data_IF_031852504056
#
_entry.id   IF_031852504056
#
_cell.length_a   1.000
_cell.length_b   1.000
_cell.length_c   1.000
_cell.angle_alpha   90.00
_cell.angle_beta   90.00
_cell.angle_gamma   90.00
#
_symmetry.space_group_name_H-M   'P 1'
#
loop_
_entity.id
_entity.type
_entity.pdbx_description
1 polymer ?
#
# COMPACT_ATOMS: atom_id res chain seq x y z
N UNK A 1 -4.36 3.28 -20.64
CA UNK A 1 -4.41 4.24 -19.76
C UNK A 1 -4.57 5.93 -20.33
N UNK A 2 -3.30 5.97 -21.50
CA UNK A 2 -3.79 7.28 -22.56
C UNK A 2 -4.96 7.08 -23.04
N UNK A 3 -5.56 6.23 -23.68
CA UNK A 3 -6.78 6.26 -24.43
C UNK A 3 -7.89 6.38 -23.57
N UNK A 4 -8.22 6.04 -22.41
CA UNK A 4 -9.48 6.52 -21.41
C UNK A 4 -9.01 8.05 -21.20
N UNK A 5 -8.07 8.30 -20.85
CA UNK A 5 -8.27 9.96 -20.73
C UNK A 5 -8.51 10.57 -21.82
N UNK A 6 -8.28 10.65 -23.22
CA UNK A 6 -8.65 11.38 -23.96
C UNK A 6 -10.14 10.80 -24.36
N UNK A 7 -10.73 9.72 -24.43
CA UNK A 7 -12.21 9.30 -24.22
C UNK A 7 -13.23 10.11 -23.44
N UNK A 8 -12.57 10.41 -21.84
CA UNK A 8 -13.08 11.44 -20.93
C UNK A 8 -12.99 13.08 -20.89
N UNK A 9 -11.84 13.28 -21.77
CA UNK A 9 -11.70 14.38 -22.27
C UNK A 9 -12.70 14.88 -23.61
N UNK A 10 -12.99 13.77 -24.35
CA UNK A 10 -14.06 13.93 -25.16
C UNK A 10 -15.16 14.59 -24.81
N UNK A 11 -15.42 13.14 -23.68
CA UNK A 11 -17.43 13.26 -23.40
C UNK A 11 -17.29 14.44 -22.71
N UNK A 12 -16.25 15.09 -21.78
CA UNK A 12 -16.65 16.26 -20.95
C UNK A 12 -16.72 17.41 -21.95
N UNK A 13 -16.15 17.55 -23.26
CA UNK A 13 -16.50 18.54 -23.75
C UNK A 13 -16.98 18.16 -25.15
N UNK A 14 -17.78 17.36 -25.50
CA UNK A 14 -18.80 17.11 -26.88
C UNK A 14 -20.04 16.92 -26.13
N UNK A 15 -19.99 16.39 -25.16
CA UNK A 15 -21.34 15.78 -24.81
C UNK A 15 -22.26 14.55 -25.51
N UNK A 16 -21.48 14.14 -26.60
CA UNK A 16 -21.96 13.48 -27.54
C UNK A 16 -22.29 11.65 -27.00
N UNK A 17 -22.93 11.26 -27.69
CA UNK A 17 -23.36 9.85 -26.76
C UNK A 17 -22.85 8.94 -27.55
N UNK A 18 -22.40 8.98 -29.12
CA UNK A 18 -21.84 8.21 -30.09
C UNK A 18 -20.35 7.60 -29.84
N UNK A 19 -19.52 8.23 -28.71
CA UNK A 19 -18.70 7.53 -27.96
C UNK A 19 -19.10 6.10 -26.93
N UNK A 20 -19.84 5.92 -26.60
CA UNK A 20 -20.94 5.14 -25.74
C UNK A 20 -20.99 3.89 -26.77
N UNK A 21 -21.55 4.21 -27.97
CA UNK A 21 -22.10 3.17 -29.07
C UNK A 21 -20.58 2.57 -30.03
N UNK A 22 -19.46 1.83 -28.93
CA UNK A 22 -18.62 1.13 -29.10
C UNK A 22 -18.63 -0.63 -28.94
N UNK A 23 -18.06 -1.12 -29.85
CA UNK A 23 -18.27 -2.97 -30.38
C UNK A 23 -19.34 -3.37 -31.59
N UNK A 24 -19.13 -4.22 -32.01
CA UNK A 24 -19.78 -4.81 -33.33
C UNK A 24 -21.36 -4.61 -32.82
N UNK A 25 -22.41 -4.22 -33.81
CA UNK A 25 -23.56 -3.92 -34.00
C UNK A 25 -23.55 -6.13 -34.02
N UNK A 26 -25.27 -6.16 -33.45
CA UNK A 26 -25.62 -7.25 -33.65
C UNK A 26 -26.78 -6.86 -34.90
N UNK A 27 -26.64 -8.21 -35.75
CA UNK A 27 -28.05 -7.94 -36.52
C UNK A 27 -29.52 -8.09 -36.09
N UNK A 28 -30.27 -6.73 -36.63
CA UNK A 28 -31.85 -6.41 -36.02
C UNK A 28 -32.70 -7.62 -35.63
N UNK A 29 -32.48 -8.63 -36.19
CA UNK A 29 -32.95 -10.34 -36.02
C UNK A 29 -32.76 -11.09 -34.72
N UNK A 30 -31.53 -10.51 -34.53
CA UNK A 30 -30.91 -11.32 -33.06
C UNK A 30 -31.41 -10.77 -32.25
N UNK A 31 -32.66 -10.25 -31.67
CA UNK A 31 -33.54 -10.06 -30.53
C UNK A 31 -34.24 -11.54 -30.51
N UNK A 32 -34.56 -12.50 -31.00
CA UNK A 32 -35.21 -13.23 -31.30
C UNK A 32 -34.93 -14.55 -31.25
N UNK A 33 -33.95 -14.76 -31.48
CA UNK A 33 -33.18 -16.41 -31.73
C UNK A 33 -32.03 -17.11 -30.81
N UNK A 34 -31.38 -16.07 -30.62
CA UNK A 34 -30.57 -16.56 -29.55
C UNK A 34 -29.86 -15.70 -28.58
N UNK A 35 -29.59 -15.94 -27.11
CA UNK A 35 -29.19 -15.09 -26.39
C UNK A 35 -27.65 -15.26 -26.35
N UNK A 36 -26.96 -14.46 -26.66
CA UNK A 36 -25.76 -14.47 -25.95
C UNK A 36 -25.83 -14.83 -24.55
N UNK A 37 -25.51 -16.01 -24.59
CA UNK A 37 -25.69 -15.80 -22.52
C UNK A 37 -25.00 -14.86 -21.84
N UNK A 38 -25.52 -14.21 -20.86
CA UNK A 38 -25.39 -13.41 -20.43
C UNK A 38 -23.77 -13.30 -19.56
N UNK A 39 -22.72 -13.38 -20.88
CA UNK A 39 -21.39 -13.44 -20.20
C UNK A 39 -21.48 -12.72 -19.00
N UNK A 40 -21.15 -13.50 -17.81
CA UNK A 40 -20.74 -12.64 -16.86
C UNK A 40 -19.38 -11.76 -16.76
N UNK A 41 -18.58 -11.53 -17.73
CA UNK A 41 -18.18 -10.75 -18.25
C UNK A 41 -18.85 -9.53 -18.46
N UNK A 42 -19.52 -8.42 -17.43
CA UNK A 42 -19.61 -7.10 -17.46
C UNK A 42 -18.24 -6.23 -17.98
N UNK A 43 -18.53 -5.64 -19.13
CA UNK A 43 -18.19 -4.77 -19.62
C UNK A 43 -18.05 -3.58 -19.31
N UNK A 44 -16.91 -2.25 -19.70
CA UNK A 44 -16.77 -1.19 -19.03
C UNK A 44 -17.83 -0.36 -20.03
N UNK A 45 -17.98 0.79 -19.09
CA UNK A 45 -18.57 1.62 -19.77
C UNK A 45 -17.62 2.30 -21.67
N UNK A 46 -16.66 2.64 -20.83
CA UNK A 46 -15.72 3.44 -21.98
C UNK A 46 -14.84 2.09 -22.75
N UNK A 47 -14.42 2.12 -23.43
CA UNK A 47 -14.16 1.16 -24.19
C UNK A 47 -12.26 1.25 -23.98
N UNK A 48 -11.83 0.30 -23.88
CA UNK A 48 -10.39 -0.15 -23.35
C UNK A 48 -9.79 0.10 -24.13
N UNK A 49 -9.80 0.01 -26.05
CA UNK A 49 -8.11 0.71 -26.78
C UNK A 49 -9.47 0.86 -28.15
N UNK A 50 -8.73 1.18 -28.82
CA UNK A 50 -8.97 1.86 -30.11
C UNK A 50 -9.31 0.80 -31.22
N UNK A 51 -9.12 -0.50 -30.79
CA UNK A 51 -9.35 -1.82 -31.44
C UNK A 51 -10.96 -2.38 -30.91
N UNK A 52 -11.31 -1.75 -29.99
CA UNK A 52 -13.08 -1.53 -29.42
C UNK A 52 -14.26 -1.23 -30.46
N UNK A 53 -13.12 -0.60 -31.37
CA UNK A 53 -14.31 0.53 -32.37
C UNK A 53 -14.21 -0.03 -33.48
N UNK A 54 -13.43 -1.37 -33.59
CA UNK A 54 -13.47 -1.96 -35.12
C UNK A 54 -14.64 -2.65 -34.98
N UNK A 55 -15.56 -2.61 -36.19
CA UNK A 55 -16.43 -3.01 -36.88
C UNK A 55 -17.87 -2.33 -36.29
N UNK A 56 -17.61 -0.93 -35.30
CA UNK A 56 -19.09 -0.35 -35.15
C UNK A 56 -19.45 -0.02 -36.44
N UNK A 57 -18.74 0.20 -37.75
CA UNK A 57 -19.71 1.02 -38.17
C UNK A 57 -19.45 3.15 -38.39
N UNK A 58 -20.29 3.66 -38.95
CA UNK A 58 -20.35 4.68 -39.63
C UNK A 58 -21.41 5.39 -38.40
N UNK A 59 -21.44 5.84 -36.89
CA UNK A 59 -22.29 6.39 -36.43
C UNK A 59 -22.29 7.85 -36.48
N UNK A 60 -23.35 8.21 -36.60
CA UNK A 60 -24.09 10.10 -36.38
C UNK A 60 -25.19 9.86 -35.47
N UNK A 61 -25.12 11.47 -34.60
CA UNK A 61 -25.89 11.71 -34.07
C UNK A 61 -26.76 11.88 -33.90
N UNK A 62 -28.10 12.41 -34.07
CA UNK A 62 -28.89 13.41 -34.21
C UNK A 62 -29.18 14.55 -33.70
N UNK A 63 -28.34 15.34 -34.77
CA UNK A 63 -28.19 16.62 -34.42
C UNK A 63 -29.17 17.51 -34.99
N UNK A 64 -30.48 17.30 -34.70
CA UNK A 64 -31.57 18.18 -34.82
C UNK A 64 -32.29 18.08 -33.50
N UNK A 65 -31.83 18.02 -32.36
CA UNK A 65 -32.75 18.04 -30.91
C UNK A 65 -31.64 18.14 -30.29
N UNK A 66 -30.51 19.33 -30.42
CA UNK A 66 -30.46 20.06 -29.24
C UNK A 66 -31.88 20.74 -28.07
N UNK A 67 -32.55 20.00 -27.54
CA UNK A 67 -33.23 20.14 -26.84
C UNK A 67 -32.67 20.45 -25.15
N UNK A 68 -32.70 21.76 -24.70
CA UNK A 68 -32.50 22.62 -23.64
C UNK A 68 -32.64 21.73 -22.67
N UNK A 69 -32.57 19.82 -22.60
CA UNK A 69 -32.97 18.47 -21.60
C UNK A 69 -31.57 17.76 -21.76
N UNK A 70 -30.43 17.89 -22.85
CA UNK A 70 -29.41 17.38 -23.30
C UNK A 70 -28.90 17.95 -21.84
N UNK A 71 -28.70 16.75 -20.49
CA UNK A 71 -27.81 17.14 -19.69
C UNK A 71 -26.39 16.98 -20.18
N UNK A 72 -25.16 17.79 -19.55
CA UNK A 72 -23.89 17.32 -19.89
C UNK A 72 -23.08 15.56 -19.27
N UNK A 73 -22.53 15.03 -20.12
CA UNK A 73 -22.02 13.67 -19.99
C UNK A 73 -20.92 14.26 -18.50
N UNK A 74 -21.56 13.90 -17.17
CA UNK A 74 -20.15 14.04 -16.14
C UNK A 74 -19.24 13.03 -15.85
N UNK A 75 -18.18 12.64 -16.13
CA UNK A 75 -17.46 11.95 -15.82
C UNK A 75 -17.23 12.11 -14.07
N UNK A 76 -17.04 11.18 -13.16
CA UNK A 76 -16.85 10.75 -11.94
C UNK A 76 -16.24 9.74 -11.36
N UNK A 77 -15.24 9.73 -10.47
CA UNK A 77 -14.63 9.28 -10.34
C UNK A 77 -14.47 7.33 -10.28
N UNK A 78 -15.92 6.80 -10.47
CA UNK A 78 -16.15 5.87 -10.44
C UNK A 78 -17.22 5.51 -11.48
N UNK A 79 -17.66 6.48 -12.56
CA UNK A 79 -17.87 6.28 -13.41
C UNK A 79 -18.65 7.51 -14.62
N UNK A 80 -19.59 7.45 -15.41
CA UNK A 80 -19.80 8.09 -15.99
C UNK A 80 -21.49 8.92 -15.50
N UNK A 81 -22.05 9.53 -15.44
CA UNK A 81 -22.84 10.07 -14.90
C UNK A 81 -24.02 10.39 -16.32
N UNK A 82 -24.68 9.95 -16.95
CA UNK A 82 -25.47 10.71 -17.85
C UNK A 82 -26.86 10.30 -18.12
N UNK A 83 -27.63 11.16 -18.32
CA UNK A 83 -29.54 11.37 -17.98
C UNK A 83 -29.94 10.71 -19.85
N UNK A 84 -29.92 8.92 -19.23
CA UNK A 84 -30.40 8.28 -20.60
C UNK A 84 -31.84 7.37 -20.49
N UNK A 85 -32.71 7.66 -21.15
CA UNK A 85 -33.62 6.75 -21.22
C UNK A 85 -33.21 5.15 -20.78
N UNK A 86 -33.55 3.74 -20.05
CA UNK A 86 -33.48 2.60 -19.88
C UNK A 86 -34.86 2.07 -20.09
N UNK A 87 -34.64 1.21 -21.53
CA UNK A 87 -36.18 0.45 -21.60
C UNK A 87 -35.77 -1.23 -20.98
N UNK A 88 -36.77 -1.73 -20.81
CA UNK A 88 -36.64 -3.37 -20.87
C UNK A 88 -37.34 -4.00 -21.73
N UNK A 89 -37.00 -4.64 -22.16
CA UNK A 89 -37.39 -5.57 -23.08
C UNK A 89 -37.05 -7.12 -22.74
N UNK A 90 -37.99 -7.67 -22.54
CA UNK A 90 -37.80 -9.36 -22.53
C UNK A 90 -37.67 -9.22 -20.76
N UNK A 91 -36.44 -9.90 -20.58
CA UNK A 91 -35.28 -10.04 -19.56
C UNK A 91 -33.88 -8.88 -19.68
N UNK A 92 -34.04 -8.52 -20.52
CA UNK A 92 -33.01 -7.57 -20.81
C UNK A 92 -33.22 -5.76 -20.75
N UNK A 93 -32.53 -4.91 -19.96
CA UNK A 93 -32.38 -3.39 -20.40
C UNK A 93 -31.53 -3.14 -21.26
N UNK A 94 -31.59 -2.09 -21.81
CA UNK A 94 -30.79 -1.46 -22.76
C UNK A 94 -31.42 0.06 -22.48
N UNK A 95 -29.85 0.57 -22.27
CA UNK A 95 -29.61 2.12 -22.43
C UNK A 95 -29.52 2.49 -23.69
N UNK A 96 -30.59 3.36 -23.65
CA UNK A 96 -30.40 4.04 -25.54
C UNK A 96 -30.00 5.45 -25.44
N UNK A 97 -29.20 5.36 -26.51
CA UNK A 97 -27.96 6.28 -27.35
C UNK A 97 -28.61 7.35 -28.22
N UNK A 98 -28.54 8.47 -28.04
CA UNK A 98 -28.82 9.55 -28.91
C UNK A 98 -27.93 9.79 -30.39
N UNK A 99 -27.91 8.28 -30.84
CA UNK A 99 -26.88 8.37 -32.19
C UNK A 99 -27.74 7.18 -32.91
N UNK A 100 -27.68 7.14 -34.36
CA UNK A 100 -27.66 5.84 -35.10
C UNK A 100 -26.73 5.98 -36.00
N UNK A 101 -26.96 4.61 -36.83
CA UNK A 101 -25.91 3.91 -37.94
C UNK A 101 -26.27 5.49 -38.77
N UNK A 102 -25.20 5.74 -39.71
CA UNK A 102 -25.22 6.39 -40.78
C UNK A 102 -26.57 5.73 -42.11
N UNK A 103 -26.64 4.41 -42.11
CA UNK A 103 -27.03 4.02 -43.03
C UNK A 103 -28.94 3.24 -42.11
N UNK A 104 -28.97 3.31 -41.21
CA UNK A 104 -30.57 3.07 -40.38
C UNK A 104 -30.82 4.50 -39.52
N UNK A 105 -31.02 5.32 -40.11
CA UNK A 105 -31.98 7.02 -39.40
C UNK A 105 -33.03 6.53 -38.47
N UNK A 106 -33.62 5.30 -38.46
CA UNK A 106 -34.57 5.21 -37.95
C UNK A 106 -34.59 4.27 -36.89
N UNK A 107 -33.86 3.92 -36.40
CA UNK A 107 -33.04 2.88 -35.10
C UNK A 107 -31.98 3.77 -34.16
N UNK A 108 -32.44 3.85 -33.36
CA UNK A 108 -31.51 4.19 -32.45
C UNK A 108 -30.50 3.33 -32.14
N UNK A 109 -29.35 3.48 -31.47
CA UNK A 109 -28.19 2.58 -31.33
C UNK A 109 -28.31 2.51 -29.15
N UNK A 110 -28.61 1.06 -29.23
CA UNK A 110 -29.22 0.80 -27.60
C UNK A 110 -27.74 -0.15 -27.24
N UNK A 111 -27.37 0.00 -26.10
CA UNK A 111 -26.28 -0.83 -24.88
C UNK A 111 -26.63 -1.39 -23.99
N UNK A 112 -26.56 -2.86 -24.19
CA UNK A 112 -27.11 -3.58 -22.92
C UNK A 112 -26.45 -3.54 -21.79
N UNK A 113 -27.92 -3.24 -20.73
CA UNK A 113 -27.33 -2.80 -19.35
C UNK A 113 -27.92 -3.59 -18.52
N UNK A 114 -27.18 -3.87 -16.89
CA UNK A 114 -28.00 -4.07 -15.92
C UNK A 114 -28.12 -3.35 -15.14
N UNK A 115 -28.52 -2.88 -13.55
CA UNK A 115 -28.97 -3.05 -12.53
C UNK A 115 -28.45 -3.31 -11.12
N UNK A 116 -27.05 -2.90 -10.92
CA UNK A 116 -26.32 -3.50 -9.72
C UNK A 116 -26.02 -1.89 -8.63
N UNK A 117 -26.87 -2.73 -7.47
CA UNK A 117 -26.14 -2.01 -6.02
C UNK A 117 -26.81 -0.55 -6.69
N UNK A 118 -27.59 0.19 -6.99
CA UNK A 118 -28.24 1.47 -7.91
C UNK A 118 -27.64 1.49 -8.82
N UNK A 119 -26.72 1.27 -9.09
CA UNK A 119 -25.36 1.59 -10.45
C UNK A 119 -25.93 0.97 -11.65
N UNK A 120 -25.67 1.51 -12.87
CA UNK A 120 -25.88 0.22 -13.94
C UNK A 120 -24.74 0.11 -14.82
N UNK A 121 -24.44 -0.91 -15.15
CA UNK A 121 -23.30 -1.76 -15.48
C UNK A 121 -23.48 -2.17 -17.21
N UNK A 122 -22.88 -1.89 -18.39
CA UNK A 122 -22.86 -2.64 -19.37
C UNK A 122 -22.78 -3.64 -19.62
N UNK A 123 -23.25 -4.82 -20.19
CA UNK A 123 -23.16 -5.97 -19.83
C UNK A 123 -22.59 -6.87 -21.14
N UNK A 124 -22.36 -6.19 -22.65
CA UNK A 124 -21.85 -6.76 -23.59
C UNK A 124 -21.25 -5.85 -23.63
N UNK A 125 -19.66 -5.99 -24.90
CA UNK A 125 -19.33 -4.99 -25.73
C UNK A 125 -20.69 -4.97 -26.76
N UNK A 126 -21.69 -5.65 -27.24
CA UNK A 126 -22.44 -5.53 -28.41
C UNK A 126 -23.44 -4.05 -28.33
N UNK A 127 -23.92 -3.86 -29.63
CA UNK A 127 -24.62 -2.77 -29.71
C UNK A 127 -25.70 -3.71 -30.22
N UNK A 128 -27.04 -3.37 -29.88
CA UNK A 128 -28.07 -3.43 -30.98
C UNK A 128 -28.92 -1.95 -31.25
N UNK A 129 -29.81 -2.43 -31.79
CA UNK A 129 -31.05 -1.10 -32.74
C UNK A 129 -32.16 -1.37 -31.90
N UNK A 130 -32.78 -0.21 -32.08
CA UNK A 130 -34.02 -0.42 -31.55
C UNK A 130 -35.07 0.77 -32.15
N UNK A 131 -36.11 0.88 -32.02
CA UNK A 131 -37.12 1.98 -33.37
C UNK A 131 -37.06 2.66 -32.54
N UNK A 132 -37.31 4.36 -33.71
CA UNK A 132 -37.26 5.22 -32.30
C UNK A 132 -37.91 6.29 -31.75
N UNK A 133 -39.29 5.45 -32.36
CA UNK A 133 -40.72 5.50 -32.55
C UNK A 133 -41.03 5.40 -31.16
N UNK A 134 -40.34 4.27 -30.71
CA UNK A 134 -40.61 3.50 -29.11
C UNK A 134 -39.68 3.79 -28.17
N UNK A 135 -38.83 5.31 -28.38
CA UNK A 135 -38.40 5.87 -27.14
C UNK A 135 -38.89 6.23 -26.25
N UNK A 136 -38.60 5.98 -25.15
CA UNK A 136 -39.17 6.57 -23.83
C UNK A 136 -39.28 8.11 -23.70
N UNK A 137 -40.11 8.70 -23.15
CA UNK A 137 -40.78 9.83 -22.28
C UNK A 137 -39.90 10.36 -21.80
N UNK A 138 -39.52 8.80 -20.70
CA UNK A 138 -39.01 9.35 -18.91
C UNK A 138 -37.32 9.57 -19.26
N UNK A 139 -36.93 10.14 -18.63
CA UNK A 139 -35.76 10.45 -18.57
C UNK A 139 -35.48 10.28 -17.24
N UNK A 140 -34.25 9.38 -16.80
CA UNK A 140 -33.49 9.82 -15.36
C UNK A 140 -32.17 9.69 -15.75
N UNK A 141 -31.57 10.34 -14.60
CA UNK A 141 -30.03 10.44 -14.53
C UNK A 141 -29.34 9.01 -13.79
N UNK A 142 -28.64 8.62 -14.61
CA UNK A 142 -28.03 7.48 -14.49
C UNK A 142 -26.78 7.31 -14.41
N UNK A 143 -25.78 6.99 -13.55
CA UNK A 143 -24.50 6.81 -13.03
C UNK A 143 -24.16 5.04 -13.72
N UNK A 144 -23.73 5.11 -14.75
CA UNK A 144 -23.12 4.27 -15.55
C UNK A 144 -21.54 4.06 -15.12
N UNK A 145 -21.04 2.80 -14.52
CA UNK A 145 -20.06 2.42 -14.01
C UNK A 145 -19.06 1.68 -15.04
N UNK A 146 -17.72 2.61 -14.93
CA UNK A 146 -16.78 2.32 -15.85
C UNK A 146 -15.81 1.28 -15.54
N UNK A 147 -16.58 0.35 -14.31
CA UNK A 147 -15.14 -0.33 -13.86
C UNK A 147 -16.46 -1.73 -14.11
N UNK A 148 -16.13 -2.68 -14.27
CA UNK A 148 -17.10 -3.80 -14.36
C UNK A 148 -16.16 -4.93 -13.46
N UNK A 149 -15.29 -4.79 -13.47
CA UNK A 149 -14.24 -5.60 -12.80
C UNK A 149 -13.63 -4.91 -11.02
N UNK A 150 -14.55 -3.85 -11.00
CA UNK A 150 -14.73 -3.90 -9.39
C UNK A 150 -15.35 -4.64 -8.68
N UNK A 151 -16.04 -5.62 -9.03
CA UNK A 151 -16.21 -6.87 -8.61
C UNK A 151 -15.32 -7.68 -8.58
N UNK A 152 -14.15 -7.80 -8.94
CA UNK A 152 -13.05 -8.68 -8.50
C UNK A 152 -12.82 -7.98 -7.44
N UNK A 153 -13.54 -7.13 -6.26
CA UNK A 153 -13.06 -6.73 -5.36
C UNK A 153 -11.79 -7.85 -4.77
N UNK A 154 -10.71 -6.81 -5.14
CA UNK A 154 -9.50 -7.39 -4.12
C UNK A 154 -9.86 -6.61 -3.15
N UNK A 155 -10.29 -7.50 -2.21
CA UNK A 155 -10.68 -7.22 -0.71
C UNK A 155 -9.40 -6.89 -0.04
N UNK A 156 -8.65 -5.74 0.23
CA UNK A 156 -7.76 -5.44 0.59
C UNK A 156 -8.31 -5.85 2.18
N UNK A 157 -7.14 -7.11 2.87
CA UNK A 157 -7.14 -6.73 4.74
C UNK A 157 -5.83 -6.30 5.06
N UNK A 158 -6.34 -5.40 5.94
CA UNK A 158 -4.80 -4.82 6.51
C UNK A 158 -5.27 -5.28 7.66
N UNK A 159 -4.13 -5.99 8.01
CA UNK A 159 -4.13 -6.28 9.91
C UNK A 159 -2.79 -5.56 10.22
N UNK A 160 -3.36 -4.81 11.25
CA UNK A 160 -2.63 -3.84 11.93
C UNK A 160 -1.81 -5.03 12.59
N UNK A 161 -0.22 -3.57 13.22
CA UNK A 161 0.66 -4.87 14.06
C UNK A 161 -0.27 -5.49 14.93
N UNK A 162 0.35 -6.90 15.00
CA UNK A 162 0.05 -7.93 15.48
C UNK A 162 0.85 -7.93 16.74
N UNK A 163 0.26 -8.18 18.20
CA UNK A 163 0.49 -8.38 19.42
C UNK A 163 1.76 -8.93 19.97
N UNK A 164 2.93 -8.08 20.17
CA UNK A 164 4.51 -8.83 20.39
C UNK A 164 4.32 -10.44 20.61
N UNK A 165 5.08 -11.16 19.74
CA UNK A 165 5.68 -12.24 19.74
C UNK A 165 4.77 -13.34 18.25
N UNK A 166 3.48 -12.55 17.87
CA UNK A 166 2.19 -13.11 17.16
C UNK A 166 2.90 -12.48 15.31
N UNK A 167 2.96 -13.37 14.26
CA UNK A 167 3.53 -13.18 13.07
C UNK A 167 2.25 -13.74 12.30
N UNK A 168 2.68 -13.59 11.28
CA UNK A 168 1.40 -14.04 10.10
C UNK A 168 2.39 -15.28 9.63
N UNK A 169 1.47 -16.60 9.52
CA UNK A 169 2.71 -17.51 9.51
C UNK A 169 2.37 -18.28 7.96
N UNK A 170 0.84 -18.76 7.80
CA UNK A 170 0.16 -19.06 6.02
C UNK A 170 -1.22 -17.97 6.13
N UNK A 171 -1.48 -17.89 4.90
CA UNK A 171 -2.49 -17.25 4.38
C UNK A 171 -3.62 -18.08 3.04
N UNK A 172 -4.40 -18.72 3.28
CA UNK A 172 -5.29 -19.51 2.82
C UNK A 172 -6.55 -19.04 1.90
N UNK A 173 -6.94 -18.28 0.53
CA UNK A 173 -5.95 -19.08 -0.37
C UNK A 173 -4.29 -18.43 -0.54
N UNK A 174 -3.57 -19.28 -1.05
CA UNK A 174 -1.82 -18.56 -0.91
C UNK A 174 -1.50 -17.58 -2.11
N UNK A 175 -2.18 -17.73 -3.04
CA UNK A 175 -2.12 -16.47 -3.71
C UNK A 175 -3.12 -15.06 -3.24
N UNK A 176 -3.12 -15.13 -2.53
CA UNK A 176 -4.16 -14.23 -1.47
C UNK A 176 -2.98 -12.55 -1.28
N UNK A 177 -1.94 -12.76 -0.72
CA UNK A 177 -1.06 -11.89 0.28
C UNK A 177 0.33 -11.83 -0.65
N UNK A 178 0.73 -10.71 0.10
CA UNK A 178 2.38 -9.85 0.11
C UNK A 178 2.89 -9.97 1.12
N UNK A 179 4.28 -10.62 1.10
CA UNK A 179 4.95 -10.42 2.44
C UNK A 179 5.10 -8.87 2.73
N UNK A 180 4.83 -8.91 4.28
CA UNK A 180 5.16 -7.87 4.85
C UNK A 180 6.24 -7.11 4.51
N UNK A 181 6.16 -5.70 3.75
CA UNK A 181 7.60 -4.75 3.81
C UNK A 181 7.99 -4.16 4.97
N UNK A 182 6.40 -3.53 5.91
CA UNK A 182 6.31 -3.07 6.89
C UNK A 182 6.11 -3.56 8.64
N UNK A 183 5.63 -2.53 9.45
CA UNK A 183 5.23 -2.83 10.41
C UNK A 183 3.56 -3.75 10.63
N UNK A 184 2.95 -3.83 9.65
CA UNK A 184 1.29 -4.13 8.78
C UNK A 184 1.69 -4.87 7.86
N UNK A 185 0.59 -5.89 7.85
CA UNK A 185 0.57 -7.32 7.44
C UNK A 185 -0.53 -6.78 6.22
N UNK A 186 -0.48 -6.59 4.82
CA UNK A 186 -1.40 -6.45 3.78
C UNK A 186 -1.72 -7.51 3.25
N UNK A 187 -3.21 -8.26 3.45
CA UNK A 187 -3.72 -9.49 2.44
C UNK A 187 -4.52 -9.38 1.06
N UNK A 188 -4.52 -9.70 -0.20
CA UNK A 188 -5.02 -9.37 -0.94
C UNK A 188 -6.52 -10.12 -1.20
N UNK A 189 -7.21 -10.49 -0.73
CA UNK A 189 -7.92 -11.45 -1.32
C UNK A 189 -8.93 -11.01 -2.61
N UNK A 190 -8.71 -12.56 -3.45
CA UNK A 190 -9.53 -12.14 -4.62
C UNK A 190 -10.71 -12.69 -4.78
N UNK A 191 -11.66 -11.85 -4.86
CA UNK A 191 -12.63 -12.08 -4.50
C UNK A 191 -13.43 -12.81 -6.14
N UNK A 192 -13.48 -14.08 -6.44
CA UNK A 192 -14.40 -14.19 -7.42
C UNK A 192 -15.57 -14.07 -7.09
N UNK A 193 -16.54 -13.55 -8.42
CA UNK A 193 -17.56 -12.52 -8.95
C UNK A 193 -19.25 -13.96 -8.44
N UNK A 194 -19.67 -13.62 -7.27
CA UNK A 194 -20.70 -14.74 -6.90
C UNK A 194 -20.11 -15.58 -5.87
N UNK A 195 -19.37 -15.89 -5.48
CA UNK A 195 -18.65 -16.73 -4.62
C UNK A 195 -18.21 -16.18 -3.02
N UNK A 196 -18.89 -16.26 -1.79
CA UNK A 196 -17.90 -15.72 -0.57
C UNK A 196 -17.06 -16.12 -1.19
N UNK A 197 -16.18 -14.98 -0.28
CA UNK A 197 -14.83 -14.93 -0.53
C UNK A 197 -14.12 -15.17 0.95
N UNK A 198 -13.40 -16.44 1.44
CA UNK A 198 -13.29 -16.84 2.60
C UNK A 198 -11.60 -17.14 2.76
N UNK A 199 -11.19 -15.86 3.16
CA UNK A 199 -9.74 -15.95 3.94
C UNK A 199 -9.23 -16.61 5.40
N UNK A 200 -8.26 -17.07 5.30
CA UNK A 200 -7.77 -17.82 6.52
C UNK A 200 -6.76 -17.33 6.66
N UNK A 201 -6.19 -16.81 7.40
CA UNK A 201 -4.67 -16.43 8.55
C UNK A 201 -4.63 -16.80 9.01
N UNK A 202 -3.44 -17.84 9.42
CA UNK A 202 -2.49 -17.88 10.68
C UNK A 202 -1.65 -17.08 11.13
N UNK A 203 -2.02 -17.29 12.51
CA UNK A 203 -1.02 -16.65 13.28
C UNK A 203 -0.06 -17.19 14.58
N UNK A 204 1.86 -17.54 14.25
CA UNK A 204 2.09 -18.22 15.03
C UNK A 204 2.24 -17.39 16.47
N UNK A 205 2.92 -17.87 17.75
CA UNK A 205 3.34 -17.43 18.32
C UNK A 205 4.93 -17.36 18.04
N UNK A 206 5.68 -16.41 18.05
CA UNK A 206 7.19 -16.19 17.43
C UNK A 206 8.06 -17.02 18.75
N UNK A 207 7.29 -16.88 20.09
CA UNK A 207 7.91 -18.07 20.98
C UNK A 207 7.64 -19.09 20.78
N UNK A 208 9.06 -20.15 20.28
CA UNK A 208 8.93 -21.28 19.89
C UNK A 208 9.11 -22.11 21.35
N UNK A 209 7.95 -21.99 22.38
CA UNK A 209 7.71 -22.92 23.37
C UNK A 209 7.21 -23.69 22.84
N UNK A 210 7.98 -24.91 23.36
CA UNK A 210 8.14 -26.44 22.91
C UNK A 210 6.81 -27.14 23.70
N UNK A 211 6.28 -25.99 23.59
CA UNK A 211 4.61 -26.57 24.72
C UNK A 211 3.11 -26.42 24.08
N UNK A 212 3.12 -25.23 23.25
CA UNK A 212 1.90 -24.72 22.64
C UNK A 212 1.88 -25.86 21.25
N UNK A 213 0.95 -26.54 21.62
CA UNK A 213 0.18 -27.34 20.39
C UNK A 213 -0.62 -26.04 19.03
N UNK A 214 -0.86 -25.16 19.32
CA UNK A 214 -2.20 -24.87 18.74
C UNK A 214 -1.64 -23.41 18.24
N UNK A 215 -2.20 -22.99 16.85
CA UNK A 215 -2.11 -21.76 16.71
C UNK A 215 -3.42 -20.82 16.82
N UNK A 216 -3.25 -19.45 16.10
CA UNK A 216 -4.29 -19.08 15.76
C UNK A 216 -4.95 -18.58 14.70
N UNK A 217 -6.21 -18.58 14.28
CA UNK A 217 -6.61 -18.28 13.10
C UNK A 217 -7.92 -17.82 12.80
N UNK A 218 -7.20 -16.60 11.81
CA UNK A 218 -8.52 -15.86 11.60
C UNK A 218 -9.68 -16.13 10.47
N UNK A 219 -11.01 -16.13 10.62
CA UNK A 219 -11.33 -16.56 9.32
C UNK A 219 -11.86 -15.38 8.76
N UNK A 220 -11.14 -14.20 7.89
CA UNK A 220 -12.12 -13.04 7.58
C UNK A 220 -12.85 -13.94 5.66
N UNK A 221 -14.25 -13.51 6.29
CA UNK A 221 -15.33 -13.93 5.22
C UNK A 221 -16.01 -12.43 4.85
N UNK A 222 -16.33 -12.64 3.41
CA UNK A 222 -16.95 -11.47 2.61
C UNK A 222 -18.18 -11.91 1.90
N UNK A 223 -19.26 -11.94 2.66
CA UNK A 223 -20.28 -12.67 1.79
C UNK A 223 -21.27 -11.35 0.79
N UNK A 224 -21.34 -11.63 -0.21
CA UNK A 224 -22.17 -11.11 -1.16
C UNK A 224 -21.55 -10.38 -2.59
N UNK A 225 -22.40 -9.64 -3.88
CA UNK A 225 -21.39 -9.41 -5.08
C UNK A 225 -20.62 -7.84 -4.88
N UNK A 226 -21.04 -7.29 -3.33
CA UNK A 226 -20.51 -6.26 -2.94
C UNK A 226 -19.61 -5.96 -1.81
N UNK A 227 -19.46 -6.75 -1.41
CA UNK A 227 -19.27 -7.39 0.06
C UNK A 227 -19.89 -6.70 1.33
N UNK A 228 -21.36 -7.46 1.28
CA UNK A 228 -22.73 -6.38 1.93
C UNK A 228 -22.53 -6.36 3.48
N UNK A 229 -21.91 -7.54 3.60
CA UNK A 229 -21.66 -8.16 5.14
C UNK A 229 -20.01 -8.59 5.32
N UNK A 230 -19.32 -8.30 6.33
CA UNK A 230 -17.66 -8.57 6.57
C UNK A 230 -17.85 -9.16 7.59
N UNK A 231 -17.49 -10.56 7.80
CA UNK A 231 -17.34 -11.76 9.28
C UNK A 231 -15.98 -11.58 9.23
N UNK A 232 -15.92 -11.53 10.47
CA UNK A 232 -14.04 -11.98 11.04
C UNK A 232 -14.54 -13.21 12.53
N UNK A 233 -13.85 -13.91 12.43
CA UNK A 233 -13.92 -14.78 13.40
C UNK A 233 -12.45 -15.33 13.70
N UNK A 234 -12.27 -15.34 15.01
CA UNK A 234 -11.24 -15.69 16.11
C UNK A 234 -11.23 -17.11 16.17
N UNK A 235 -10.07 -18.36 15.80
CA UNK A 235 -10.35 -19.83 16.35
C UNK A 235 -8.64 -20.18 16.72
N UNK A 236 -8.98 -21.79 17.01
CA UNK A 236 -7.50 -22.06 17.01
C UNK A 236 -7.76 -22.96 16.72
N UNK A 237 -5.98 -23.58 15.87
CA UNK A 237 -6.06 -24.90 14.86
C UNK A 237 -4.70 -25.14 15.86
N UNK A 238 -4.94 -26.75 15.64
CA UNK A 238 -3.58 -27.56 15.82
C UNK A 238 -2.57 -27.32 14.42
N UNK A 239 -1.04 -26.95 15.08
CA UNK A 239 -0.17 -26.68 14.48
C UNK A 239 -0.23 -27.81 13.17
N UNK A 240 -0.18 -29.01 13.52
CA UNK A 240 0.06 -29.80 12.49
C UNK A 240 -1.26 -29.81 11.20
N UNK A 241 -2.45 -29.34 11.39
CA UNK A 241 -3.31 -29.24 11.20
C UNK A 241 -2.83 -28.23 9.69
N UNK A 242 -3.86 -28.16 8.28
CA UNK A 242 -3.46 -27.93 7.46
C UNK A 242 -4.70 -26.55 7.33
N UNK A 243 -4.24 -25.41 6.60
CA UNK A 243 -5.47 -24.17 6.54
C UNK A 243 -6.74 -24.64 5.59
N UNK A 244 -6.23 -25.11 4.85
CA UNK A 244 -7.67 -26.05 3.70
C UNK A 244 -8.57 -26.98 4.43
N UNK A 245 -8.10 -27.63 5.66
CA UNK A 245 -9.25 -28.16 6.29
C UNK A 245 -9.73 -27.29 7.37
N UNK A 246 -9.45 -25.71 7.86
CA UNK A 246 -9.85 -24.95 8.68
C UNK A 246 -11.31 -24.77 8.16
N UNK A 247 -11.88 -24.84 7.08
CA UNK A 247 -12.93 -24.74 6.09
C UNK A 247 -14.17 -25.81 6.33
N UNK A 248 -13.36 -26.98 5.99
CA UNK A 248 -14.28 -27.83 6.64
C UNK A 248 -14.65 -28.07 8.27
N UNK A 249 -13.78 -27.12 8.80
CA UNK A 249 -13.61 -27.43 10.48
C UNK A 249 -14.45 -26.36 10.75
N UNK A 250 -15.45 -25.91 10.23
CA UNK A 250 -16.58 -25.13 10.52
C UNK A 250 -17.35 -25.35 12.04
N UNK A 251 -17.23 -26.86 12.63
CA UNK A 251 -17.51 -27.08 13.80
C UNK A 251 -15.85 -26.70 14.70
N UNK A 252 -14.82 -26.47 14.42
CA UNK A 252 -13.55 -26.40 14.89
C UNK A 252 -14.11 -24.68 15.88
N UNK A 253 -14.40 -23.97 15.20
CA UNK A 253 -15.34 -22.65 15.16
C UNK A 253 -16.43 -22.58 15.79
N UNK A 254 -17.29 -23.64 15.75
CA UNK A 254 -19.06 -23.70 16.20
C UNK A 254 -18.63 -24.41 17.63
N UNK A 255 -17.96 -23.83 18.65
CA UNK A 255 -18.32 -23.56 19.59
C UNK A 255 -17.64 -22.62 20.75
N UNK A 256 -16.85 -22.02 20.00
CA UNK A 256 -15.72 -21.72 20.29
C UNK A 256 -15.40 -20.05 19.65
N UNK A 257 -15.93 -20.02 18.25
CA UNK A 257 -15.70 -18.63 17.29
C UNK A 257 -15.82 -17.17 18.23
N UNK A 258 -15.45 -16.01 18.27
CA UNK A 258 -16.25 -14.75 18.29
C UNK A 258 -15.93 -14.79 16.62
N UNK A 259 -17.62 -14.23 16.45
CA UNK A 259 -17.74 -13.32 15.23
C UNK A 259 -18.22 -12.57 15.36
N UNK A 260 -17.30 -11.49 14.21
CA UNK A 260 -17.80 -10.05 14.21
C UNK A 260 -18.36 -9.07 12.81
N UNK A 261 -19.40 -9.36 13.17
CA UNK A 261 -19.99 -9.13 11.64
C UNK A 261 -20.67 -7.45 11.04
N UNK A 262 -20.15 -6.44 10.16
CA UNK A 262 -20.17 -5.64 9.86
C UNK A 262 -21.04 -5.24 8.72
N UNK A 263 -22.19 -4.45 8.48
CA UNK A 263 -23.12 -4.26 7.15
C UNK A 263 -22.55 -3.24 6.23
N UNK A 264 -22.51 -3.39 5.37
CA UNK A 264 -22.30 -2.44 4.11
C UNK A 264 -21.59 -2.36 3.26
N UNK A 265 -21.27 -1.41 1.95
CA UNK A 265 -20.21 -2.19 0.96
C UNK A 265 -19.08 -1.56 1.13
N UNK A 266 -17.59 -2.53 1.58
CA UNK A 266 -16.36 -2.24 1.72
C UNK A 266 -15.56 -2.67 0.25
N UNK A 267 -14.16 -1.83 0.19
CA UNK A 267 -12.74 -2.17 -0.40
C UNK A 267 -11.96 -1.93 0.04
N UNK A 268 -11.66 -2.15 1.13
CA UNK A 268 -10.66 -2.27 2.26
C UNK A 268 -11.16 -2.33 3.91
N UNK A 269 -10.75 -3.24 4.73
CA UNK A 269 -11.11 -3.76 6.03
C UNK A 269 -9.55 -3.86 6.41
N UNK A 270 -9.84 -3.01 7.84
CA UNK A 270 -8.78 -3.47 8.71
C UNK A 270 -9.34 -4.22 9.85
N UNK A 271 -8.32 -5.18 10.73
CA UNK A 271 -8.38 -6.29 11.15
C UNK A 271 -7.59 -6.11 12.26
N UNK A 272 -7.84 -5.08 13.75
CA UNK A 272 -6.49 -5.04 15.03
C UNK A 272 -6.91 -6.26 16.04
N UNK A 273 -5.84 -6.57 15.66
CA UNK A 273 -5.69 -7.97 17.40
C UNK A 273 -5.03 -7.49 18.48
N UNK A 274 -5.76 -6.69 19.55
CA UNK A 274 -5.31 -6.06 20.45
C UNK A 274 -5.32 -7.49 21.75
N UNK A 275 -4.36 -7.09 22.56
CA UNK A 275 -4.37 -8.49 24.16
C UNK A 275 -4.98 -7.51 25.08
N UNK A 276 -5.81 -8.04 25.48
CA UNK A 276 -6.11 -6.54 26.85
C UNK A 276 -6.53 -7.78 28.19
N UNK A 277 -6.08 -7.72 29.26
CA UNK A 277 -6.45 -8.53 30.72
C UNK A 277 -7.72 -8.33 30.57
N UNK A 278 -8.55 -8.88 30.51
CA UNK A 278 -9.95 -8.62 31.00
C UNK A 278 -10.26 -9.90 32.28
N UNK A 279 -10.69 -9.54 33.75
CA UNK A 279 -10.68 -9.80 34.87
C UNK A 279 -9.58 -10.94 35.06
N UNK A 280 -8.08 -9.82 35.02
CA UNK A 280 -6.85 -10.95 35.54
C UNK A 280 -6.34 -11.54 34.54
N UNK A 281 -6.81 -11.88 33.20
CA UNK A 281 -6.75 -13.14 32.40
C UNK A 281 -6.09 -12.17 31.13
N UNK A 282 -5.27 -13.08 29.91
CA UNK A 282 -4.91 -12.01 28.87
C UNK A 282 -6.60 -12.68 27.99
N UNK A 283 -7.27 -11.55 26.93
CA UNK A 283 -7.72 -12.30 26.41
C UNK A 283 -7.12 -11.37 24.90
N UNK A 284 -7.60 -12.17 23.86
CA UNK A 284 -7.39 -11.32 22.48
C UNK A 284 -8.76 -11.11 22.10
N UNK A 285 -8.29 -9.78 21.70
CA UNK A 285 -9.91 -9.11 21.67
C UNK A 285 -9.41 -8.36 19.95
N UNK A 286 -10.40 -9.32 19.01
CA UNK A 286 -10.98 -8.88 17.71
C UNK A 286 -11.50 -7.36 16.99
N UNK A 287 -10.93 -6.48 16.49
CA UNK A 287 -11.90 -5.48 16.31
C UNK A 287 -11.70 -5.36 15.23
N UNK A 288 -12.95 -4.69 14.22
CA UNK A 288 -12.52 -4.69 12.77
C UNK A 288 -13.64 -3.47 12.77
N UNK A 289 -12.46 -2.96 11.36
CA UNK A 289 -12.68 -1.26 11.14
C UNK A 289 -13.17 -1.28 9.36
N UNK A 290 -13.78 -0.20 8.92
CA UNK A 290 -14.09 0.32 7.63
C UNK A 290 -13.39 1.15 7.74
N UNK A 291 -12.38 0.97 6.41
CA UNK A 291 -11.03 1.84 6.41
C UNK A 291 -10.30 2.26 7.26
N UNK A 292 -8.92 2.14 6.45
CA UNK A 292 -7.53 2.43 7.30
C UNK A 292 -7.66 3.93 7.76
N UNK A 293 -8.51 5.43 7.02
CA UNK A 293 -8.62 6.46 7.80
C UNK A 293 -9.86 6.57 8.47
N UNK A 294 -10.80 5.88 9.49
CA UNK A 294 -11.51 6.18 10.16
C UNK A 294 -11.76 5.63 11.28
N UNK A 295 -10.79 5.87 12.76
CA UNK A 295 -10.78 5.69 13.77
C UNK A 295 -12.19 5.33 14.79
N UNK A 296 -13.27 5.44 13.86
CA UNK A 296 -14.67 4.97 14.91
C UNK A 296 -15.12 3.37 14.65
N UNK A 297 -14.54 3.07 15.88
CA UNK A 297 -14.99 1.36 15.90
C UNK A 297 -16.40 0.97 15.50
N UNK A 298 -16.63 0.30 15.36
CA UNK A 298 -18.18 -0.05 15.04
C UNK A 298 -18.29 -1.29 15.22
N UNK A 299 -17.57 -2.25 15.61
CA UNK A 299 -17.80 -3.73 15.69
C UNK A 299 -16.28 -4.12 16.91
N UNK A 300 -16.84 -4.60 18.23
CA UNK A 300 -15.60 -5.16 18.92
C UNK A 300 -15.77 -6.42 19.54
N UNK A 301 -15.26 -7.65 19.54
CA UNK A 301 -15.22 -8.45 20.31
C UNK A 301 -14.38 -9.11 20.76
N UNK A 302 -14.09 -9.87 22.36
CA UNK A 302 -13.32 -10.12 23.21
C UNK A 302 -13.91 -11.50 23.83
N UNK A 303 -12.41 -11.84 23.58
CA UNK A 303 -12.34 -13.62 24.51
C UNK A 303 -11.30 -13.96 25.33
N UNK A 304 -11.85 -14.45 26.55
CA UNK A 304 -11.17 -14.58 27.42
C UNK A 304 -10.60 -16.00 26.79
N UNK A 305 -9.03 -16.91 27.00
CA UNK A 305 -8.54 -18.09 26.76
C UNK A 305 -9.10 -18.92 27.67
N UNK A 306 -9.51 -20.19 27.24
CA UNK A 306 -9.63 -21.57 28.38
C UNK A 306 -7.56 -21.69 29.01
N UNK A 307 -7.76 -21.82 29.95
CA UNK A 307 -6.26 -22.30 30.60
C UNK A 307 -5.63 -23.73 30.28
N UNK A 308 -4.64 -23.75 29.52
CA UNK A 308 -4.04 -24.06 28.70
C UNK A 308 -3.40 -25.12 30.57
N UNK A 309 -3.47 -26.41 30.92
CA UNK A 309 -2.84 -26.65 31.47
C UNK A 309 -1.76 -26.22 32.36
N UNK A 310 -1.54 -25.60 33.17
CA UNK A 310 -0.50 -24.56 33.90
C UNK A 310 0.13 -25.48 34.45
N UNK A 311 1.51 -25.93 34.07
CA UNK A 311 2.85 -26.06 34.57
C UNK A 311 3.20 -25.27 35.74
N UNK A 312 3.18 -25.82 36.99
CA UNK A 312 3.00 -25.43 38.25
C UNK A 312 3.80 -24.02 38.31
N UNK A 313 3.37 -23.13 39.23
CA UNK A 313 3.72 -21.60 39.33
C UNK A 313 5.46 -21.19 39.82
N UNK A 314 5.77 -22.65 40.37
CA UNK A 314 7.36 -22.93 40.25
C UNK A 314 8.39 -22.86 39.37
N UNK A 315 7.82 -22.86 38.17
CA UNK A 315 8.06 -23.19 36.79
C UNK A 315 8.54 -21.37 35.84
N UNK A 316 7.39 -20.98 36.93
CA UNK A 316 7.47 -19.77 35.88
C UNK A 316 8.31 -18.69 36.05
N UNK A 317 8.74 -18.53 37.88
CA UNK A 317 9.67 -17.90 38.27
C UNK A 317 11.01 -18.55 37.95
N UNK A 318 11.27 -19.42 37.80
CA UNK A 318 12.56 -19.86 37.39
C UNK A 318 12.72 -19.38 35.83
N UNK A 319 11.51 -19.52 35.13
CA UNK A 319 11.82 -18.74 33.65
C UNK A 319 11.83 -17.45 33.89
N UNK A 320 10.97 -16.57 34.14
CA UNK A 320 11.49 -15.32 34.88
C UNK A 320 12.62 -14.62 35.13
N UNK A 321 13.07 -15.38 36.00
CA UNK A 321 14.78 -15.52 36.79
C UNK A 321 15.76 -15.52 35.84
N UNK A 322 15.21 -16.78 34.52
CA UNK A 322 16.58 -16.28 33.34
C UNK A 322 16.11 -15.70 32.30
N UNK A 323 14.64 -14.99 32.26
CA UNK A 323 15.08 -13.78 31.17
C UNK A 323 15.53 -12.26 31.40
N UNK A 324 15.52 -12.61 33.12
CA UNK A 324 16.30 -11.28 33.29
C UNK A 324 17.62 -11.52 33.11
N UNK A 325 18.56 -12.79 33.95
CA UNK A 325 19.52 -12.77 33.18
C UNK A 325 20.14 -13.18 31.65
N UNK A 326 19.25 -13.40 30.89
CA UNK A 326 19.26 -13.06 29.51
C UNK A 326 19.18 -12.09 28.65
N UNK A 327 18.72 -10.74 29.20
CA UNK A 327 18.74 -9.39 29.35
C UNK A 327 19.99 -8.86 30.02
N UNK A 328 20.60 -9.07 30.90
CA UNK A 328 21.57 -8.59 31.33
C UNK A 328 22.57 -8.98 30.88
N UNK A 329 23.09 -10.13 30.27
CA UNK A 329 24.25 -10.75 29.28
C UNK A 329 24.03 -9.62 27.95
N UNK A 330 22.45 -9.85 27.56
CA UNK A 330 22.61 -9.06 26.17
C UNK A 330 23.16 -7.24 26.34
N UNK A 331 22.66 -6.81 27.44
CA UNK A 331 23.02 -5.67 28.11
C UNK A 331 23.90 -5.58 27.95
N UNK A 332 25.34 -6.09 28.49
CA UNK A 332 26.32 -6.49 29.17
C UNK A 332 27.50 -6.43 27.43
N UNK A 333 26.69 -7.01 26.29
CA UNK A 333 27.19 -7.23 25.09
C UNK A 333 27.62 -6.41 24.14
N UNK A 334 26.19 -5.79 24.36
CA UNK A 334 25.74 -4.59 23.70
C UNK A 334 26.84 -3.18 23.92
N UNK A 335 27.15 -2.96 25.42
CA UNK A 335 28.21 -2.05 25.91
C UNK A 335 29.42 -2.56 25.52
N UNK A 336 30.20 -3.43 25.16
CA UNK A 336 30.98 -4.63 24.87
C UNK A 336 31.49 -3.95 23.51
N UNK A 337 30.53 -3.88 22.67
CA UNK A 337 30.52 -3.79 21.22
C UNK A 337 30.75 -2.38 21.32
N UNK A 338 29.94 -1.36 22.14
CA UNK A 338 29.77 0.24 21.62
C UNK A 338 31.41 0.27 22.09
N UNK A 339 31.83 -0.17 23.39
CA UNK A 339 33.00 0.26 23.87
C UNK A 339 33.83 0.08 22.59
N UNK A 340 34.22 -0.96 22.25
CA UNK A 340 34.81 -2.09 20.69
C UNK A 340 34.47 -0.61 19.73
N UNK A 341 33.66 -0.43 19.11
CA UNK A 341 33.20 0.72 18.51
C UNK A 341 34.04 1.82 18.09
N UNK A 342 33.47 2.63 19.82
CA UNK A 342 34.26 3.88 20.29
C UNK A 342 35.90 4.22 20.26
N UNK A 343 36.58 2.36 21.06
CA UNK A 343 37.76 2.31 20.27
C UNK A 343 38.49 2.15 19.13
N UNK A 344 37.53 1.68 18.13
CA UNK A 344 38.28 1.66 16.90
C UNK A 344 37.95 2.93 16.17
N UNK A 345 36.78 4.04 16.35
CA UNK A 345 36.58 4.94 16.01
C UNK A 345 38.54 6.08 16.49
N UNK A 346 38.61 6.08 17.67
CA UNK A 346 39.82 6.74 18.34
C UNK A 346 40.60 6.26 17.14
N UNK A 347 40.86 4.72 17.39
CA UNK A 347 42.37 4.16 16.25
C UNK A 347 42.62 4.86 15.15
N UNK A 348 41.09 5.24 14.35
CA UNK A 348 40.39 5.74 13.17
C UNK A 348 41.34 7.42 12.97
N UNK A 349 40.89 7.96 13.82
CA UNK A 349 40.91 9.71 13.89
C UNK A 349 42.63 9.78 14.04
N UNK A 350 42.93 9.19 15.16
CA UNK A 350 44.83 8.98 15.19
C UNK A 350 45.46 8.62 13.52
N UNK A 351 44.76 7.69 12.92
CA UNK A 351 45.47 7.29 12.24
C UNK A 351 45.21 8.22 10.98
N UNK A 352 44.32 8.83 10.48
CA UNK A 352 43.31 9.76 9.90
C UNK A 352 44.68 10.99 10.35
N UNK A 353 44.48 11.67 11.41
CA UNK A 353 45.58 12.84 11.88
C UNK A 353 47.46 12.73 11.37
N UNK A 354 47.47 11.36 11.96
CA UNK A 354 49.31 11.38 11.24
C UNK A 354 48.85 11.00 9.45
N UNK A 355 48.27 10.45 9.21
CA UNK A 355 48.21 10.75 7.73
C UNK A 355 47.78 12.65 7.14
N UNK A 356 47.73 13.41 7.53
CA UNK A 356 47.69 14.78 7.47
C UNK A 356 48.63 15.15 7.60
N UNK A 357 49.26 14.44 9.03
CA UNK A 357 50.68 15.16 9.33
C UNK A 357 51.82 14.65 8.00
N UNK A 358 51.49 13.52 7.44
CA UNK A 358 52.88 13.26 6.50
C UNK A 358 52.18 13.56 5.11
N UNK A 359 51.17 14.14 5.09
CA UNK A 359 50.67 14.68 3.30
C UNK A 359 51.18 16.41 3.75
N UNK A 360 50.91 17.05 4.93
CA UNK A 360 51.45 18.21 5.06
C UNK A 360 52.77 18.13 5.32
N UNK A 361 53.72 17.29 5.35
CA UNK A 361 55.48 17.57 5.63
C UNK A 361 55.72 17.14 3.90
N UNK A 362 55.14 16.54 3.18
CA UNK A 362 55.58 15.88 1.89
C UNK A 362 54.89 16.73 0.60
N UNK A 363 53.95 17.95 1.24
CA UNK A 363 53.69 18.69 0.26
C UNK A 363 54.44 20.41 0.80
N UNK A 364 55.31 20.38 1.79
CA UNK A 364 55.86 21.15 2.54
C UNK A 364 57.26 21.30 1.29
N UNK A 365 57.82 20.01 1.75
CA UNK A 365 59.22 19.23 0.65
C UNK A 365 58.71 19.86 -0.94
N UNK A 366 57.50 19.11 -1.47
CA UNK A 366 57.37 19.39 -2.91
C UNK A 366 57.32 20.66 -3.58
N UNK A 367 56.27 21.78 -2.15
CA UNK A 367 56.63 23.02 -2.19
C UNK A 367 58.14 24.05 -2.71
N UNK A 368 59.01 23.37 -1.47
CA UNK A 368 60.30 23.60 -1.14
C UNK A 368 60.94 23.30 -2.67
N UNK A 369 61.05 22.20 -3.18
CA UNK A 369 61.72 21.79 -4.46
C UNK A 369 61.10 22.66 -5.56
N UNK A 370 59.81 22.68 -5.46
CA UNK A 370 59.58 23.54 -6.75
C UNK A 370 59.74 25.19 -6.69
N UNK A 371 59.77 25.49 -5.77
CA UNK A 371 60.13 27.10 -5.60
C UNK A 371 61.97 27.10 -5.94
N UNK A 372 62.62 26.05 -5.11
CA UNK A 372 63.76 26.19 -5.98
C UNK A 372 64.50 26.18 -7.17
N UNK A 373 63.51 25.18 -8.09
CA UNK A 373 63.88 24.97 -9.05
C UNK A 373 63.29 26.18 -10.04
N UNK A 374 62.10 27.28 -9.53
CA UNK A 374 61.93 28.25 -10.09
C UNK A 374 62.56 29.26 -10.36
N UNK A 375 63.35 30.13 -8.82
CA UNK A 375 64.47 30.54 -8.28
C UNK A 375 65.23 30.29 -9.45
N UNK A 376 65.94 29.11 -9.60
CA UNK A 376 66.96 28.59 -10.45
C UNK A 376 66.74 28.96 -11.82
N UNK A 377 65.65 28.70 -12.32
CA UNK A 377 65.01 29.36 -13.35
C UNK A 377 65.19 30.06 -14.30
N UNK A 378 64.54 31.16 -13.51
CA UNK A 378 63.96 32.45 -13.58
C UNK A 378 64.85 33.79 -12.97
N UNK A 379 66.15 33.49 -11.97
CA UNK A 379 66.65 34.92 -11.67
C UNK A 379 67.99 34.86 -12.66
N UNK A 380 68.37 36.04 -13.63
CA UNK A 380 69.44 36.06 -14.32
C UNK A 380 69.78 37.50 -13.59
N UNK A 381 71.55 37.09 -12.42
CA UNK A 381 71.69 37.92 -11.10
C UNK A 381 71.68 37.56 -10.03
N UNK A 382 72.75 37.57 -9.52
CA UNK A 382 73.46 36.93 -8.34
C UNK A 382 72.83 37.53 -7.50
N UNK A 383 72.84 39.04 -7.40
CA UNK A 383 72.30 40.60 -6.52
C UNK A 383 70.78 40.02 -6.13
N UNK A 384 69.80 39.72 -6.90
CA UNK A 384 68.54 39.39 -7.11
C UNK A 384 68.14 37.99 -6.28
N UNK A 385 68.90 36.96 -6.76
CA UNK A 385 69.13 35.91 -5.81
C UNK A 385 69.04 36.05 -4.21
N UNK A 386 69.98 36.27 -3.83
CA UNK A 386 70.91 36.26 -2.41
C UNK A 386 69.45 37.88 -1.42
N UNK A 387 68.86 38.47 -1.89
CA UNK A 387 67.83 39.12 -1.53
C UNK A 387 66.39 38.51 -1.30
N UNK A 388 66.14 37.63 -2.55
CA UNK A 388 64.82 36.81 -2.44
C UNK A 388 64.78 35.41 -1.53
N UNK A 389 66.02 34.78 -1.39
CA UNK A 389 66.52 33.97 -0.70
C UNK A 389 66.33 34.12 0.70
N UNK A 390 66.72 35.34 0.93
CA UNK A 390 66.62 35.86 2.80
C UNK A 390 65.23 36.25 3.01
N UNK A 391 64.23 36.72 2.29
CA UNK A 391 63.37 36.96 2.16
C UNK A 391 62.30 35.47 2.67
N UNK A 392 62.46 34.74 1.62
CA UNK A 392 61.67 33.57 1.38
C UNK A 392 61.91 32.78 2.99
N UNK A 393 63.38 32.54 3.05
CA UNK A 393 63.51 32.39 4.80
C UNK A 393 62.91 32.72 5.64
N UNK A 394 62.51 34.21 6.34
CA UNK A 394 62.13 34.97 6.82
C UNK A 394 60.62 34.45 6.55
N UNK A 395 60.02 34.44 5.91
CA UNK A 395 58.63 34.33 5.67
C UNK A 395 57.89 32.84 5.72
N UNK A 396 59.48 31.36 5.49
CA UNK A 396 59.10 30.36 6.44
C UNK A 396 59.33 30.15 7.91
N UNK A 397 59.89 31.02 8.48
CA UNK A 397 60.29 30.99 9.43
C UNK A 397 59.04 32.05 10.49
N UNK A 398 58.66 32.12 9.72
CA UNK A 398 57.39 32.86 10.22
C UNK A 398 55.96 32.32 10.74
N UNK A 399 55.97 31.57 8.96
CA UNK A 399 54.85 30.58 9.05
C UNK A 399 55.26 29.51 10.05
N UNK A 400 56.56 28.86 9.97
CA UNK A 400 56.51 27.99 11.06
C UNK A 400 56.12 28.42 13.08
N UNK A 401 56.13 29.66 13.41
CA UNK A 401 56.49 30.19 14.24
C UNK A 401 55.12 30.15 14.91
N UNK A 402 54.11 30.84 13.79
CA UNK A 402 52.42 30.33 13.91
C UNK A 402 51.84 29.02 14.08
N UNK A 403 52.42 28.23 13.28
CA UNK A 403 51.89 26.78 13.29
C UNK A 403 52.39 26.53 14.31
N UNK A 404 53.26 26.49 15.03
CA UNK A 404 53.97 26.23 16.32
C UNK A 404 52.78 26.74 17.30
N UNK A 405 52.93 27.91 17.53
CA UNK A 405 51.83 28.61 18.16
C UNK A 405 49.91 28.15 18.05
N UNK A 406 49.31 27.71 17.19
CA UNK A 406 48.21 27.78 17.26
C UNK A 406 48.34 26.07 17.82
N UNK A 407 49.46 24.99 16.80
CA UNK A 407 49.64 23.57 17.59
C UNK A 407 49.50 23.72 19.28
N UNK A 408 49.96 24.64 19.77
CA UNK A 408 50.04 24.67 21.66
C UNK A 408 48.89 25.37 22.04
N UNK A 409 47.75 25.67 21.28
CA UNK A 409 46.18 25.92 21.91
C UNK A 409 45.61 24.57 22.58
N UNK A 410 45.70 24.93 23.88
CA UNK A 410 44.84 23.98 24.67
C UNK A 410 43.24 24.25 24.58
N UNK A 411 43.01 23.18 23.32
CA UNK A 411 41.44 23.28 22.97
C UNK A 411 40.52 22.05 24.63
N UNK A 412 41.38 21.37 25.22
CA UNK A 412 40.82 20.37 25.96
C UNK A 412 40.39 20.91 27.55
N UNK A 413 40.82 22.20 27.87
CA UNK A 413 40.20 22.76 29.24
C UNK A 413 38.60 23.49 29.11
N UNK A 414 38.13 23.77 28.27
CA UNK A 414 36.41 23.93 28.69
C UNK A 414 35.75 23.31 28.23
N UNK A 415 36.02 22.46 27.52
CA UNK A 415 35.04 21.41 27.48
C UNK A 415 34.89 20.40 28.20
N UNK A 416 35.86 20.52 29.33
CA UNK A 416 36.64 19.54 30.48
C UNK A 416 35.65 19.60 31.57
N UNK A 417 34.84 20.99 31.42
CA UNK A 417 33.91 22.15 32.46
C UNK A 417 32.93 22.15 32.10
N UNK A 418 32.67 22.13 31.21
CA UNK A 418 31.00 21.52 30.71
C UNK A 418 30.71 20.11 31.24
N UNK A 419 31.63 19.11 30.80
CA UNK A 419 31.28 17.77 30.80
C UNK A 419 30.63 17.54 32.69
N UNK A 420 31.41 18.09 33.70
CA UNK A 420 31.48 18.20 35.01
C UNK A 420 30.50 18.51 35.51
N UNK A 421 30.18 19.64 34.59
CA UNK A 421 28.70 20.63 35.34
C UNK A 421 27.66 19.59 34.40
N UNK A 422 27.32 19.20 33.62
CA UNK A 422 26.31 18.07 33.33
C UNK A 422 25.86 16.96 33.92
N UNK A 423 26.98 16.26 34.76
CA UNK A 423 27.15 15.12 35.91
C UNK A 423 25.93 15.43 37.01
N UNK A 424 26.21 16.64 37.38
CA UNK A 424 25.89 16.85 38.47
C UNK A 424 24.45 17.64 38.71
N UNK A 425 23.61 17.75 37.42
CA UNK A 425 22.56 17.79 37.31
C UNK A 425 21.56 16.40 37.04
N UNK A 426 21.78 15.69 36.13
CA UNK A 426 21.24 14.21 36.30
C UNK A 426 20.78 13.45 37.68
N UNK A 427 20.63 13.72 38.96
CA UNK A 427 19.83 12.50 39.31
C UNK A 427 18.99 13.52 40.44
N UNK A 428 17.73 13.44 40.05
CA UNK A 428 16.43 14.33 40.61
C UNK A 428 15.09 14.01 40.40
N UNK A 429 14.38 12.64 40.02
CA UNK A 429 13.12 12.64 40.23
C UNK A 429 12.68 11.09 39.82
#
# INVERSE_FOLDING_TARGET
MAFIRLQRELLEKSSDHSFLAWGSPTAPEALAVAAPEATDVLSGVLARSPASFVGCGDVETWDQVVTTTTTPIIMQNVGIQARLPVTTIGSRSLLMLRCHWRHDQWNVIAVPVEKRSGRWYRTSPETTTYPEDQWPDSFSDKLLSQNPYVQSADIHYAIKPLPLGLRVAEVFPDDSWEEPRDTQTRIKSRGSAGSPTVTFVRLKDGAESDGVKCDYVLKLDVDGPCGQTATCQLGILPRDSPLVQADQLTSAFGGFGVAVTIPGEFSALAVELTTRLLHGKEAHVVDLFMDETRRKREASCSRTLPELPSKTEKDEDKRLAQLDRERQAREEREEREERQKKMRERKRRDKDNNDCVKFSIFYSMLFTFFWLAMVTLFSKGWVVRVCWTAGYVALIALITLVTAADVNRPEDSEQRQERLLEDQTGTGY
#
